data_IF_488989085743
#
_entry.id   IF_488989085743
#
_cell.length_a   1.000
_cell.length_b   1.000
_cell.length_c   1.000
_cell.angle_alpha   90.00
_cell.angle_beta   90.00
_cell.angle_gamma   90.00
#
_symmetry.space_group_name_H-M   'P 1'
#
loop_
_entity.id
_entity.type
_entity.pdbx_description
1 polymer ?
#
# COMPACT_ATOMS: atom_id res chain seq x y z
N UNK A 1 58.09 43.21 -41.43
CA UNK A 1 57.17 44.44 -40.53
C UNK A 1 56.13 44.45 -41.27
N UNK A 2 54.72 43.63 -40.99
CA UNK A 2 54.73 43.38 -38.93
C UNK A 2 52.94 43.76 -39.25
N UNK A 3 52.09 42.96 -39.15
CA UNK A 3 51.09 43.25 -39.22
C UNK A 3 50.19 43.55 -38.58
N UNK A 4 48.90 44.58 -38.25
CA UNK A 4 47.87 43.81 -38.46
C UNK A 4 46.42 44.90 -38.36
N UNK A 5 45.76 44.31 -39.14
CA UNK A 5 44.42 45.43 -39.42
C UNK A 5 43.47 45.35 -38.40
N UNK A 6 42.60 46.24 -37.87
CA UNK A 6 42.18 46.96 -37.09
C UNK A 6 40.86 45.50 -36.66
N UNK A 7 40.59 44.81 -35.80
CA UNK A 7 39.65 44.05 -35.13
C UNK A 7 38.52 44.71 -34.64
N UNK A 8 37.33 45.00 -35.10
CA UNK A 8 36.10 45.77 -34.59
C UNK A 8 35.69 44.61 -33.45
N UNK A 9 35.68 44.74 -32.27
CA UNK A 9 35.26 44.17 -31.39
C UNK A 9 33.84 44.17 -31.43
N UNK A 10 32.92 43.62 -31.74
CA UNK A 10 31.65 43.54 -31.15
C UNK A 10 31.57 42.92 -29.84
N UNK A 11 31.12 43.73 -29.08
CA UNK A 11 30.78 43.20 -27.60
C UNK A 11 29.15 42.58 -27.55
N UNK A 12 29.28 41.21 -27.85
CA UNK A 12 28.55 39.99 -27.74
C UNK A 12 27.86 39.99 -26.20
N UNK A 13 27.44 40.91 -25.85
CA UNK A 13 26.43 40.48 -24.30
C UNK A 13 25.75 38.81 -24.26
N UNK A 14 26.41 38.26 -24.21
CA UNK A 14 25.67 37.39 -23.59
C UNK A 14 25.34 37.58 -22.44
N UNK A 15 24.17 37.23 -22.37
CA UNK A 15 23.22 37.46 -21.37
C UNK A 15 23.30 35.85 -20.77
N UNK A 16 24.48 35.32 -19.78
CA UNK A 16 24.08 34.48 -18.85
C UNK A 16 22.52 34.71 -18.48
N UNK A 17 21.96 33.81 -18.53
CA UNK A 17 20.16 34.36 -18.28
C UNK A 17 20.11 34.22 -16.08
N UNK A 18 20.89 35.11 -15.53
CA UNK A 18 20.93 35.55 -14.15
C UNK A 18 19.90 35.29 -13.86
N UNK A 19 18.74 34.64 -13.88
CA UNK A 19 17.30 35.24 -13.04
C UNK A 19 17.78 36.06 -12.08
N UNK A 20 17.60 37.04 -12.11
CA UNK A 20 17.33 38.21 -10.86
C UNK A 20 16.45 37.76 -10.16
N UNK A 21 17.29 38.01 -8.26
CA UNK A 21 16.54 37.55 -7.40
C UNK A 21 15.20 38.00 -7.25
N UNK A 22 14.10 37.64 -6.79
CA UNK A 22 12.67 38.07 -6.74
C UNK A 22 12.29 39.36 -5.83
N UNK A 23 11.70 40.61 -6.59
CA UNK A 23 11.84 41.80 -5.84
C UNK A 23 11.23 41.61 -4.51
N UNK A 24 11.31 42.77 -3.19
CA UNK A 24 10.79 42.07 -2.08
C UNK A 24 9.25 42.85 -1.91
N UNK A 25 8.77 43.31 -3.18
CA UNK A 25 7.19 43.27 -3.15
C UNK A 25 6.53 41.89 -3.21
N UNK A 26 7.20 41.30 -4.82
CA UNK A 26 6.82 40.17 -5.39
C UNK A 26 6.93 38.64 -3.76
N UNK A 27 7.78 38.93 -3.32
CA UNK A 27 8.13 38.29 -2.17
C UNK A 27 6.99 38.14 -1.11
N UNK A 28 6.88 39.79 -0.86
CA UNK A 28 5.89 40.07 0.42
C UNK A 28 4.23 39.37 0.18
N UNK A 29 3.89 39.13 -1.24
CA UNK A 29 2.51 38.85 -1.94
C UNK A 29 2.58 36.98 -1.82
N UNK A 30 4.14 36.51 -2.10
CA UNK A 30 3.90 35.35 -2.31
C UNK A 30 3.96 34.45 -0.58
N UNK A 31 5.03 35.21 0.10
CA UNK A 31 5.16 34.81 1.55
C UNK A 31 3.69 35.30 2.80
N UNK A 32 2.72 35.56 2.28
CA UNK A 32 1.61 35.93 3.44
C UNK A 32 1.15 34.60 4.10
N UNK A 33 1.75 34.44 5.31
CA UNK A 33 1.54 33.29 5.74
C UNK A 33 -0.12 33.35 6.48
N UNK A 34 -0.50 32.40 5.98
CA UNK A 34 -2.08 32.08 7.04
C UNK A 34 -1.88 32.62 8.64
N UNK A 35 -3.49 33.11 8.81
CA UNK A 35 -2.94 33.20 10.30
C UNK A 35 -4.24 32.43 11.38
N UNK A 36 -3.86 32.50 12.33
CA UNK A 36 -4.89 31.93 13.18
C UNK A 36 -6.02 31.77 12.78
N UNK A 37 -6.32 33.23 12.82
CA UNK A 37 -7.92 33.07 12.40
C UNK A 37 -8.30 32.46 10.83
N UNK A 38 -7.55 32.63 10.25
CA UNK A 38 -7.81 32.20 8.85
C UNK A 38 -7.47 30.64 8.77
N UNK A 39 -6.91 29.90 9.99
CA UNK A 39 -6.86 28.51 9.30
C UNK A 39 -7.73 27.66 8.96
N UNK A 40 -9.15 27.55 8.90
CA UNK A 40 -9.98 27.21 8.02
C UNK A 40 -9.76 27.20 6.66
N UNK A 41 -8.80 27.83 5.97
CA UNK A 41 -9.03 28.04 4.16
C UNK A 41 -7.92 26.68 3.97
N UNK A 42 -7.14 26.78 4.80
CA UNK A 42 -5.79 24.86 4.96
C UNK A 42 -6.68 23.98 4.84
N UNK A 43 -8.13 23.81 5.18
CA UNK A 43 -8.58 22.62 5.07
C UNK A 43 -9.37 22.17 3.70
N UNK A 44 -8.97 21.02 3.98
CA UNK A 44 -9.06 19.96 2.17
C UNK A 44 -8.62 18.87 2.33
N UNK A 45 -8.01 18.43 0.91
CA UNK A 45 -7.71 17.32 0.23
C UNK A 45 -7.00 18.01 -0.40
N UNK A 46 -5.57 17.82 -0.32
CA UNK A 46 -4.40 18.20 -1.57
C UNK A 46 -3.21 17.09 -1.99
N UNK A 47 -2.94 17.52 -3.12
CA UNK A 47 -2.32 16.19 -4.19
C UNK A 47 -1.03 17.46 -4.10
N UNK A 48 0.55 16.91 -3.37
CA UNK A 48 1.76 17.68 -3.31
C UNK A 48 2.24 17.45 -5.02
N UNK A 49 2.66 18.83 -5.70
CA UNK A 49 2.56 19.23 -6.70
C UNK A 49 4.46 19.21 -7.30
N UNK A 50 5.00 19.91 -5.71
CA UNK A 50 6.09 20.19 -6.19
C UNK A 50 6.84 20.30 -4.73
N UNK A 51 8.38 20.32 -4.11
CA UNK A 51 8.70 20.65 -3.59
C UNK A 51 10.17 20.52 -3.33
N UNK A 52 10.63 20.95 -2.36
CA UNK A 52 12.36 21.14 -2.21
C UNK A 52 12.59 21.04 -0.56
N UNK A 53 13.73 20.61 -0.52
CA UNK A 53 14.52 20.12 0.96
C UNK A 53 16.21 20.49 1.27
N UNK A 54 16.04 21.10 2.49
CA UNK A 54 17.60 21.42 2.62
C UNK A 54 17.64 21.36 4.17
N UNK A 55 19.22 20.89 4.57
CA UNK A 55 19.45 20.32 5.54
C UNK A 55 18.76 19.31 6.28
N UNK A 56 18.57 18.41 4.75
CA UNK A 56 18.46 16.82 5.30
C UNK A 56 18.94 16.33 6.59
N UNK A 57 18.57 15.88 7.60
CA UNK A 57 19.30 14.81 8.64
C UNK A 57 18.82 13.54 8.45
N UNK A 58 17.95 13.23 7.48
CA UNK A 58 17.32 11.44 7.40
C UNK A 58 17.81 11.64 6.28
N UNK A 59 17.95 9.69 5.77
CA UNK A 59 18.05 9.12 4.44
C UNK A 59 17.02 8.96 3.48
N UNK A 60 16.48 10.71 2.78
CA UNK A 60 16.16 10.67 1.08
C UNK A 60 15.16 10.08 1.52
N UNK A 61 14.32 10.14 2.31
CA UNK A 61 13.01 9.64 2.43
C UNK A 61 12.08 10.06 0.94
N UNK A 62 11.84 11.87 0.94
CA UNK A 62 11.18 12.20 -0.29
C UNK A 62 11.87 12.26 -1.67
N UNK A 63 13.24 11.88 -1.74
CA UNK A 63 13.50 10.68 -3.01
C UNK A 63 13.07 9.78 -3.28
N UNK A 64 12.46 9.30 -2.66
CA UNK A 64 11.63 7.92 -2.79
C UNK A 64 10.30 7.84 -3.20
N UNK A 65 9.69 9.37 -2.81
CA UNK A 65 8.34 9.45 -3.42
C UNK A 65 7.94 9.34 -4.67
N UNK A 66 7.12 8.89 -5.35
CA UNK A 66 6.44 9.14 -6.37
C UNK A 66 4.90 10.43 -6.59
N UNK A 67 4.35 10.40 -5.47
CA UNK A 67 3.30 11.10 -5.25
C UNK A 67 3.20 11.15 -3.70
N UNK A 68 2.63 12.57 -3.31
CA UNK A 68 1.40 12.90 -1.89
C UNK A 68 0.59 13.03 -1.85
N UNK A 69 -0.04 12.52 -1.11
CA UNK A 69 -2.06 13.12 -0.78
C UNK A 69 -1.65 13.32 0.39
N UNK A 70 -2.40 14.43 1.23
CA UNK A 70 -2.47 15.27 2.26
C UNK A 70 -3.84 15.39 2.98
N UNK A 71 -4.73 15.01 3.14
CA UNK A 71 -5.84 15.64 3.99
C UNK A 71 -5.63 16.43 5.39
N UNK A 72 -5.71 17.06 5.14
CA UNK A 72 -6.01 18.41 6.44
C UNK A 72 -7.27 18.44 6.76
N UNK A 73 -7.57 18.62 8.07
CA UNK A 73 -8.93 18.78 9.04
C UNK A 73 -8.54 19.47 10.11
N UNK A 74 -9.71 20.22 10.77
CA UNK A 74 -9.37 21.32 11.66
C UNK A 74 -10.49 21.38 12.57
N UNK A 75 -9.94 20.94 13.96
CA UNK A 75 -10.79 20.60 14.85
C UNK A 75 -10.40 21.61 15.96
N UNK A 76 -11.39 22.25 16.50
CA UNK A 76 -11.30 22.96 17.13
C UNK A 76 -9.74 24.01 17.11
N UNK A 77 -9.08 24.43 16.77
CA UNK A 77 -8.07 24.92 16.09
C UNK A 77 -6.39 24.01 15.75
N UNK A 78 -7.14 22.96 16.00
CA UNK A 78 -6.26 21.76 15.43
C UNK A 78 -6.10 21.55 14.25
N UNK A 79 -5.23 21.56 13.65
CA UNK A 79 -4.65 21.07 12.25
C UNK A 79 -4.18 19.02 12.32
N UNK A 80 -5.59 18.82 12.12
CA UNK A 80 -4.70 17.19 12.00
C UNK A 80 -4.73 16.98 10.32
N UNK A 81 -3.57 16.59 10.39
CA UNK A 81 -2.36 15.88 8.87
C UNK A 81 -2.51 14.31 8.74
N UNK A 82 -3.02 14.16 7.44
CA UNK A 82 -3.08 12.98 7.37
C UNK A 82 -2.42 12.56 5.41
N UNK A 83 -1.25 12.35 5.70
CA UNK A 83 -0.68 12.13 4.46
C UNK A 83 -0.50 10.71 4.34
N UNK A 84 -0.59 10.72 2.81
CA UNK A 84 -0.28 9.01 1.84
C UNK A 84 0.51 9.45 0.88
N UNK A 85 1.69 8.86 0.96
CA UNK A 85 2.89 9.10 0.13
C UNK A 85 3.25 7.68 -0.81
N UNK A 86 2.67 7.63 -1.95
CA UNK A 86 3.21 6.79 -3.14
C UNK A 86 4.39 6.43 -3.26
N UNK A 87 5.55 5.29 -2.38
CA UNK A 87 6.94 5.36 -3.07
C UNK A 87 7.57 4.72 -4.22
N UNK A 88 8.14 5.23 -4.79
CA UNK A 88 8.96 4.56 -6.07
C UNK A 88 9.10 2.84 -6.40
N UNK A 89 8.67 2.29 -5.62
CA UNK A 89 8.66 0.60 -5.12
C UNK A 89 6.89 0.40 -5.31
N UNK A 90 6.20 1.76 -5.94
CA UNK A 90 4.95 1.10 -5.31
C UNK A 90 4.36 0.48 -4.21
N UNK A 91 4.93 0.79 -2.96
CA UNK A 91 4.80 0.83 -1.50
C UNK A 91 4.13 2.15 -1.51
N UNK A 92 3.36 1.87 -0.25
CA UNK A 92 2.86 3.19 0.18
C UNK A 92 2.65 3.28 1.68
N UNK A 93 3.46 4.57 2.16
CA UNK A 93 3.74 4.83 3.62
C UNK A 93 2.54 6.10 3.87
N UNK A 94 2.48 6.23 5.56
CA UNK A 94 1.50 7.10 5.43
C UNK A 94 2.20 8.13 6.45
N UNK A 95 1.84 9.22 7.12
CA UNK A 95 2.37 9.96 8.17
C UNK A 95 0.83 10.48 8.60
N UNK A 96 0.99 10.52 9.84
CA UNK A 96 -0.32 11.25 10.60
C UNK A 96 0.56 12.01 11.85
N UNK A 97 0.28 13.35 11.48
CA UNK A 97 0.23 14.37 12.81
C UNK A 97 -0.88 15.42 13.38
N UNK A 98 -0.65 16.03 14.13
CA UNK A 98 -1.39 16.75 14.67
C UNK A 98 -0.95 18.39 14.99
N UNK A 99 -1.03 19.45 14.79
CA UNK A 99 -0.29 20.85 14.57
C UNK A 99 -1.33 22.01 15.44
N UNK A 100 -0.84 22.77 15.98
CA UNK A 100 -1.68 23.57 17.06
C UNK A 100 -1.12 24.83 16.92
N UNK A 101 -1.90 25.68 17.17
CA UNK A 101 -1.53 27.36 16.87
C UNK A 101 -0.03 27.28 17.83
N UNK A 102 1.25 28.09 16.95
CA UNK A 102 2.10 28.48 17.83
C UNK A 102 2.39 30.01 18.50
N UNK A 103 3.48 30.52 18.73
CA UNK A 103 3.09 31.67 19.15
C UNK A 103 2.74 32.61 18.31
N UNK A 104 1.35 33.48 18.70
CA UNK A 104 0.86 34.73 17.39
C UNK A 104 1.66 35.52 16.68
N UNK A 105 2.47 36.12 17.02
CA UNK A 105 3.50 37.08 16.57
C UNK A 105 3.95 36.20 15.15
N UNK A 106 4.44 34.97 15.09
CA UNK A 106 4.95 34.24 14.30
C UNK A 106 4.33 33.56 12.70
N UNK A 107 2.84 33.57 13.23
CA UNK A 107 1.90 33.09 12.00
C UNK A 107 2.19 31.13 12.13
N UNK A 108 2.33 31.10 12.88
CA UNK A 108 2.90 29.88 12.95
C UNK A 108 2.51 28.20 13.35
N UNK A 109 2.36 27.36 13.64
CA UNK A 109 1.95 26.03 13.54
C UNK A 109 3.26 25.40 14.70
N UNK A 110 2.82 24.69 15.14
CA UNK A 110 3.36 23.82 16.09
C UNK A 110 3.32 22.32 15.75
N UNK A 111 4.20 21.57 15.61
CA UNK A 111 3.49 20.19 15.42
C UNK A 111 4.82 19.65 16.58
N UNK A 112 4.53 18.12 17.37
CA UNK A 112 5.09 17.71 18.56
C UNK A 112 5.30 16.55 18.06
N UNK A 113 4.13 15.24 17.51
CA UNK A 113 5.03 14.32 17.24
C UNK A 113 4.06 13.84 16.09
N UNK A 114 4.66 12.56 15.03
CA UNK A 114 4.09 12.01 14.15
C UNK A 114 3.87 10.44 14.44
N UNK A 115 3.05 9.74 13.24
CA UNK A 115 2.95 8.61 13.15
C UNK A 115 3.35 8.36 12.10
N UNK A 116 4.58 7.16 11.86
CA UNK A 116 4.86 6.94 10.53
C UNK A 116 4.35 5.67 10.57
N UNK A 117 3.89 5.09 9.52
CA UNK A 117 3.51 3.97 8.85
C UNK A 117 3.90 3.40 7.40
N UNK A 118 4.67 2.40 7.71
CA UNK A 118 4.98 1.57 5.95
C UNK A 118 5.09 0.29 6.13
N UNK A 119 4.32 -0.37 5.53
CA UNK A 119 4.14 -1.98 4.86
C UNK A 119 3.81 -2.49 6.74
N UNK A 120 3.29 -2.19 7.11
CA UNK A 120 2.31 -2.11 8.67
C UNK A 120 2.87 -1.97 9.75
N UNK A 121 4.35 -1.15 9.58
CA UNK A 121 5.49 -1.39 10.78
C UNK A 121 5.17 0.48 11.22
N UNK A 122 4.66 0.51 12.07
CA UNK A 122 4.63 2.12 12.77
C UNK A 122 5.65 2.36 13.31
N UNK A 123 6.48 3.49 12.83
CA UNK A 123 7.42 4.60 14.11
C UNK A 123 6.57 5.29 14.66
N UNK A 124 6.85 5.62 15.98
CA UNK A 124 6.83 7.12 16.58
C UNK A 124 7.60 7.99 16.54
N UNK A 125 7.61 8.87 16.06
CA UNK A 125 7.89 9.94 15.73
C UNK A 125 7.65 11.68 16.92
N UNK A 126 8.89 11.56 18.07
CA UNK A 126 8.95 13.00 19.00
C UNK A 126 9.93 13.49 18.45
N UNK A 127 9.15 14.91 17.49
CA UNK A 127 9.77 15.90 16.87
C UNK A 127 9.20 17.31 17.59
N UNK A 128 9.97 18.34 17.94
CA UNK A 128 9.28 19.29 17.76
C UNK A 128 9.61 20.09 16.50
N UNK A 129 8.93 20.82 15.58
CA UNK A 129 9.00 21.61 14.54
C UNK A 129 7.99 22.63 14.21
N UNK A 130 8.29 23.51 13.46
CA UNK A 130 7.25 24.16 12.89
C UNK A 130 6.79 24.68 11.79
N UNK A 131 5.64 24.67 10.90
CA UNK A 131 5.20 25.19 9.71
C UNK A 131 4.61 26.52 9.70
N UNK A 132 4.79 26.97 8.59
CA UNK A 132 3.35 27.84 8.29
C UNK A 132 2.86 27.35 7.03
N UNK A 133 1.70 28.22 6.81
CA UNK A 133 0.97 27.96 5.27
C UNK A 133 1.10 29.02 4.82
N UNK A 134 0.88 29.50 3.71
CA UNK A 134 0.97 30.11 2.44
C UNK A 134 -0.15 29.90 1.41
N UNK A 135 -1.06 30.59 1.39
CA UNK A 135 -2.48 30.66 0.20
C UNK A 135 -1.91 31.29 -0.53
N UNK A 136 -1.78 30.62 -2.05
CA UNK A 136 -1.36 31.53 -3.21
C UNK A 136 -1.86 31.67 -4.33
N UNK A 137 -3.15 30.79 -4.13
CA UNK A 137 -4.64 30.51 -4.73
C UNK A 137 -5.12 29.97 -4.01
N UNK A 138 -6.95 30.24 -4.79
CA UNK A 138 -8.03 29.33 -4.54
C UNK A 138 -7.91 27.98 -4.46
N UNK A 139 -7.18 27.43 -4.96
CA UNK A 139 -7.00 25.69 -5.13
C UNK A 139 -4.81 25.65 -4.71
N UNK A 140 -4.39 26.42 -4.20
CA UNK A 140 -3.35 26.36 -3.83
C UNK A 140 -2.96 26.85 -2.40
N UNK A 141 -2.11 25.56 -2.22
CA UNK A 141 -1.35 25.15 -0.76
C UNK A 141 -0.21 25.10 -0.50
N UNK A 142 0.60 26.30 0.03
CA UNK A 142 2.00 26.30 -0.14
C UNK A 142 2.47 25.91 1.58
N UNK A 143 3.57 25.09 2.03
CA UNK A 143 3.66 24.81 3.74
C UNK A 143 4.88 24.78 3.73
N UNK A 144 5.54 25.42 4.41
CA UNK A 144 7.02 25.81 4.81
C UNK A 144 7.16 24.87 6.42
N UNK A 145 8.07 24.21 6.56
CA UNK A 145 8.09 22.92 7.33
C UNK A 145 9.75 23.49 7.63
N UNK A 146 9.98 23.36 9.27
CA UNK A 146 11.19 23.30 9.55
C UNK A 146 10.90 22.41 10.93
N UNK A 147 12.02 21.26 11.07
CA UNK A 147 12.04 20.02 11.98
C UNK A 147 12.94 18.95 11.92
N UNK A 148 12.63 18.12 12.31
CA UNK A 148 13.31 16.83 12.08
C UNK A 148 13.76 16.18 10.89
N UNK A 149 12.65 16.45 9.51
CA UNK A 149 13.27 15.70 8.20
C UNK A 149 13.96 17.27 7.69
N UNK A 150 14.24 18.16 8.27
CA UNK A 150 15.09 19.60 7.69
C UNK A 150 13.94 20.63 7.41
N UNK A 151 14.72 21.21 6.72
CA UNK A 151 13.73 22.92 6.27
C UNK A 151 13.15 22.61 4.59
N UNK A 152 11.73 22.46 4.74
CA UNK A 152 11.09 22.23 3.26
C UNK A 152 9.89 22.49 3.11
N UNK A 153 9.83 23.14 1.52
CA UNK A 153 8.98 23.83 1.37
C UNK A 153 7.96 22.69 0.30
N UNK A 154 6.77 22.51 1.09
CA UNK A 154 5.70 21.94 0.35
C UNK A 154 4.70 22.39 -0.34
N UNK A 155 4.68 22.30 -1.70
CA UNK A 155 3.51 23.42 -2.65
C UNK A 155 2.44 22.45 -3.30
N UNK A 156 1.26 22.51 -3.18
CA UNK A 156 0.30 21.66 -3.03
C UNK A 156 -1.09 22.11 -3.81
N UNK A 157 -1.82 21.59 -4.84
CA UNK A 157 -3.01 22.00 -5.60
C UNK A 157 -4.12 20.96 -4.66
N UNK A 158 -4.91 21.24 -4.44
CA UNK A 158 -6.76 20.87 -4.57
C UNK A 158 -7.07 19.55 -5.29
N UNK A 159 -7.19 18.41 -4.56
CA UNK A 159 -7.53 17.50 -5.48
C UNK A 159 -8.33 17.16 -5.86
N UNK A 160 -8.34 16.98 -7.49
CA UNK A 160 -9.24 17.28 -8.83
C UNK A 160 -8.90 17.93 -9.69
N UNK A 161 -7.70 18.77 -9.10
CA UNK A 161 -7.49 19.91 -10.09
C UNK A 161 -5.56 19.67 -10.46
N UNK A 162 -5.12 18.72 -9.61
CA UNK A 162 -3.64 18.45 -9.90
C UNK A 162 -3.03 17.66 -11.90
N UNK A 163 -4.00 17.35 -11.98
CA UNK A 163 -3.66 16.41 -13.38
C UNK A 163 -3.58 16.87 -14.48
N UNK A 164 -3.39 19.01 -14.35
CA UNK A 164 -2.85 19.01 -15.91
C UNK A 164 -1.77 19.72 -16.15
N UNK A 165 -0.51 18.51 -16.33
CA UNK A 165 0.51 18.78 -16.51
C UNK A 165 0.88 20.31 -17.12
N UNK A 166 0.39 20.91 -17.74
CA UNK A 166 0.95 22.16 -18.53
C UNK A 166 0.41 23.46 -17.77
N UNK A 167 -0.11 23.21 -16.77
CA UNK A 167 -0.57 24.32 -15.73
C UNK A 167 0.31 23.81 -14.58
N UNK A 168 0.85 22.80 -14.41
CA UNK A 168 1.53 21.79 -13.49
C UNK A 168 2.96 22.81 -13.89
N UNK A 169 3.32 22.83 -14.98
CA UNK A 169 4.68 23.06 -15.85
C UNK A 169 4.61 24.57 -15.80
N UNK A 170 3.40 25.28 -15.95
CA UNK A 170 3.32 26.90 -15.96
C UNK A 170 3.46 27.01 -14.30
N UNK A 171 3.05 26.83 -13.39
CA UNK A 171 3.57 27.06 -12.19
C UNK A 171 4.74 26.41 -11.34
N UNK A 172 5.10 25.74 -11.68
CA UNK A 172 7.08 25.55 -11.35
C UNK A 172 7.74 26.62 -11.20
N UNK A 173 7.71 27.85 -11.68
CA UNK A 173 8.58 29.11 -12.34
C UNK A 173 7.52 29.80 -10.18
N UNK A 174 6.48 29.95 -10.40
CA UNK A 174 5.56 30.18 -9.00
C UNK A 174 6.57 29.88 -8.19
N UNK A 175 6.18 28.56 -7.66
CA UNK A 175 6.88 28.01 -6.89
C UNK A 175 8.63 27.97 -6.40
N UNK A 176 9.22 28.00 -7.67
CA UNK A 176 10.84 28.84 -7.21
C UNK A 176 10.89 29.83 -6.89
N UNK A 177 10.00 30.65 -7.21
CA UNK A 177 10.31 32.13 -6.72
C UNK A 177 9.30 31.96 -5.38
N UNK A 178 8.61 31.51 -4.90
CA UNK A 178 8.06 31.43 -3.47
C UNK A 178 9.50 30.55 -2.42
N UNK A 179 10.08 30.08 -3.18
CA UNK A 179 11.20 29.05 -2.47
C UNK A 179 11.90 29.91 -2.01
N UNK A 180 12.87 30.86 -3.46
CA UNK A 180 13.70 31.88 -3.36
C UNK A 180 13.38 32.91 -2.11
N UNK A 181 12.36 33.43 -2.35
CA UNK A 181 11.79 34.34 -1.33
C UNK A 181 11.90 33.40 0.09
N UNK A 182 11.66 32.38 0.41
CA UNK A 182 11.60 31.85 1.52
C UNK A 182 13.39 31.79 1.49
N UNK A 183 14.50 32.04 1.19
CA UNK A 183 15.65 31.71 1.22
C UNK A 183 16.14 30.30 0.57
N UNK A 184 15.79 29.05 0.57
CA UNK A 184 15.92 28.09 -0.57
C UNK A 184 16.82 28.13 -1.64
N UNK A 185 17.50 27.19 -1.75
CA UNK A 185 18.79 26.91 -2.64
C UNK A 185 18.09 25.87 -3.39
N UNK A 186 17.56 26.38 -4.77
CA UNK A 186 16.71 25.39 -5.72
C UNK A 186 18.24 24.23 -6.25
N UNK A 187 18.09 23.05 -5.29
CA UNK A 187 18.59 21.97 -6.11
C UNK A 187 17.51 20.87 -6.24
N UNK A 188 16.97 19.95 -7.33
CA UNK A 188 16.70 18.94 -7.50
C UNK A 188 15.36 18.70 -6.61
N UNK A 189 14.11 19.92 -7.08
CA UNK A 189 13.21 19.72 -6.52
C UNK A 189 12.58 18.69 -6.97
N UNK A 190 11.32 17.65 -6.45
CA UNK A 190 10.57 17.24 -6.46
C UNK A 190 9.66 17.70 -7.16
N UNK A 191 8.92 16.91 -8.27
CA UNK A 191 8.38 17.36 -9.23
C UNK A 191 6.78 16.31 -9.83
N UNK A 192 5.93 16.47 -9.15
CA UNK A 192 4.80 15.44 -9.54
C UNK A 192 4.26 15.90 -11.07
N UNK A 193 3.91 14.05 -11.85
CA UNK A 193 4.07 13.94 -13.17
C UNK A 193 2.76 14.38 -14.12
N UNK A 194 1.77 14.56 -12.83
CA UNK A 194 0.25 14.63 -12.83
C UNK A 194 -0.46 13.00 -13.51
N UNK A 195 0.26 11.98 -13.11
CA UNK A 195 -0.79 11.02 -13.36
C UNK A 195 -0.52 9.81 -12.40
N UNK A 196 0.63 10.35 -11.84
CA UNK A 196 1.01 9.08 -10.59
C UNK A 196 0.10 8.89 -9.70
N UNK A 197 -0.32 7.72 -9.93
CA UNK A 197 -1.76 7.19 -8.48
C UNK A 197 -1.19 7.53 -7.38
N UNK A 198 -1.89 8.16 -6.58
CA UNK A 198 -2.33 8.13 -5.19
C UNK A 198 -2.58 6.68 -4.49
N UNK A 199 -2.15 6.71 -3.16
CA UNK A 199 -1.88 5.34 -2.31
C UNK A 199 -3.29 5.03 -2.13
N UNK A 200 -4.52 5.65 -1.86
CA UNK A 200 -5.81 5.47 -1.82
C UNK A 200 -6.30 4.84 -3.05
N UNK A 201 -5.96 5.46 -4.50
CA UNK A 201 -6.61 4.60 -5.63
C UNK A 201 -5.49 3.51 -5.63
N UNK A 202 -4.57 2.99 -5.67
CA UNK A 202 -3.52 2.36 -5.59
C UNK A 202 -4.38 1.31 -4.74
N UNK A 203 -4.63 1.36 -3.64
CA UNK A 203 -5.00 0.08 -2.59
C UNK A 203 -6.42 -0.36 -2.79
N UNK A 204 -7.64 1.02 -3.99
CA UNK A 204 -8.46 0.16 -4.37
C UNK A 204 -8.55 -0.48 -5.78
N UNK A 205 -7.50 -0.58 -6.80
CA UNK A 205 -6.90 -0.63 -8.28
C UNK A 205 -6.32 -2.22 -7.65
N UNK A 206 -5.50 -2.20 -6.96
CA UNK A 206 -4.80 -3.70 -6.93
C UNK A 206 -6.00 -4.65 -5.76
N UNK A 207 -6.51 -3.84 -4.74
CA UNK A 207 -7.28 -5.08 -4.22
C UNK A 207 -8.59 -5.27 -5.35
N UNK A 208 -9.23 -4.33 -6.39
CA UNK A 208 -10.20 -5.03 -7.08
C UNK A 208 -9.80 -6.01 -8.23
N UNK A 209 -8.40 -6.00 -8.63
CA UNK A 209 -7.91 -6.77 -9.03
C UNK A 209 -7.81 -7.92 -8.54
N UNK A 210 -7.31 -8.24 -7.09
CA UNK A 210 -6.95 -9.60 -6.35
C UNK A 210 -8.11 -10.08 -5.62
N UNK A 211 -9.40 -9.32 -5.78
CA UNK A 211 -10.88 -9.81 -5.28
C UNK A 211 -11.60 -10.41 -6.54
N UNK A 212 -11.07 -10.58 -7.88
CA UNK A 212 -12.13 -10.55 -8.47
C UNK A 212 -12.88 -11.91 -8.26
N UNK A 213 -14.38 -11.86 -8.62
CA UNK A 213 -14.89 -12.99 -8.80
C UNK A 213 -14.77 -13.71 -9.50
N UNK A 214 -14.64 -15.51 -9.22
CA UNK A 214 -14.45 -16.66 -9.34
C UNK A 214 -14.91 -16.78 -10.73
N UNK A 215 -14.41 -17.48 -11.50
CA UNK A 215 -15.04 -17.98 -13.04
C UNK A 215 -14.95 -18.73 -12.59
N UNK A 216 -14.06 -19.82 -12.29
CA UNK A 216 -13.50 -21.36 -11.79
C UNK A 216 -13.29 -21.96 -10.77
N UNK A 217 -13.95 -22.44 -9.70
CA UNK A 217 -13.63 -22.97 -8.43
C UNK A 217 -12.87 -24.52 -8.76
N UNK A 218 -13.47 -25.10 -9.50
CA UNK A 218 -13.15 -26.50 -9.25
C UNK A 218 -11.98 -26.71 -10.08
N UNK A 219 -11.07 -27.88 -9.63
CA UNK A 219 -9.79 -28.13 -9.66
C UNK A 219 -9.04 -28.47 -8.41
N UNK A 220 -7.92 -29.14 -8.71
CA UNK A 220 -6.56 -29.46 -8.22
C UNK A 220 -5.87 -28.65 -8.06
N UNK A 221 -5.53 -27.91 -7.12
CA UNK A 221 -5.02 -27.06 -6.00
C UNK A 221 -4.03 -27.02 -4.79
N UNK A 222 -3.02 -26.58 -5.06
CA UNK A 222 -1.74 -27.03 -3.79
C UNK A 222 -1.19 -25.37 -3.47
N UNK A 223 -1.43 -25.42 -1.82
CA UNK A 223 -1.31 -24.13 -0.83
C UNK A 223 -0.16 -23.74 -0.90
N UNK A 224 -0.24 -22.49 -1.38
CA UNK A 224 1.36 -22.02 -1.47
C UNK A 224 1.55 -20.79 -0.49
N UNK A 225 0.63 -20.27 0.16
CA UNK A 225 0.45 -19.02 0.68
C UNK A 225 -0.52 -19.05 1.62
N UNK A 226 -0.60 -18.75 3.23
CA UNK A 226 -1.33 -18.43 3.82
C UNK A 226 -1.42 -17.77 4.90
N UNK A 227 -2.38 -17.47 5.26
CA UNK A 227 -2.17 -16.35 7.10
C UNK A 227 -3.97 -16.24 7.51
N UNK A 228 -3.18 -16.71 8.86
CA UNK A 228 -4.40 -16.68 9.87
C UNK A 228 -4.81 -15.57 11.38
N UNK A 229 -5.77 -15.15 11.29
CA UNK A 229 -6.38 -14.19 12.34
C UNK A 229 -7.22 -14.46 13.29
N UNK A 230 -6.96 -14.23 14.84
CA UNK A 230 -8.40 -14.70 15.84
C UNK A 230 -8.08 -16.38 16.16
N UNK A 231 -7.32 -16.85 15.76
CA UNK A 231 -7.33 -18.27 16.02
C UNK A 231 -7.83 -18.64 17.11
N UNK A 232 -8.81 -19.45 17.51
CA UNK A 232 -9.41 -19.57 18.90
C UNK A 232 -9.18 -21.16 19.26
N UNK A 233 -8.19 -22.15 18.72
CA UNK A 233 -7.87 -23.43 18.94
C UNK A 233 -6.70 -23.61 18.06
N UNK A 234 -5.82 -24.11 18.77
CA UNK A 234 -4.64 -25.12 18.39
C UNK A 234 -3.87 -24.87 16.89
N UNK A 235 -2.52 -24.43 16.81
CA UNK A 235 -1.88 -23.69 15.88
C UNK A 235 -1.34 -25.14 14.69
N UNK A 236 -2.49 -25.92 14.40
CA UNK A 236 -2.53 -26.89 13.34
C UNK A 236 -2.11 -26.42 11.74
N UNK A 237 -2.24 -25.31 11.38
CA UNK A 237 -2.11 -24.52 10.08
C UNK A 237 -0.42 -24.27 10.22
N UNK A 238 0.20 -24.29 11.18
CA UNK A 238 1.73 -24.57 11.29
C UNK A 238 2.26 -25.97 11.51
N UNK A 239 1.90 -26.34 11.71
CA UNK A 239 1.85 -27.86 11.84
C UNK A 239 2.13 -28.88 10.23
N UNK A 240 1.70 -27.70 9.21
CA UNK A 240 1.64 -28.15 7.65
C UNK A 240 3.11 -27.94 6.92
N UNK A 241 3.36 -28.92 6.04
CA UNK A 241 4.50 -28.86 5.73
C UNK A 241 3.90 -28.40 3.76
N UNK A 242 3.03 -29.60 3.55
CA UNK A 242 2.05 -29.12 2.16
C UNK A 242 0.85 -29.58 2.37
N UNK A 243 0.31 -28.99 1.58
CA UNK A 243 -1.29 -29.00 1.42
C UNK A 243 -1.97 -29.19 -0.17
N UNK A 244 -2.59 -30.09 -0.66
CA UNK A 244 -3.36 -30.27 -1.77
C UNK A 244 -5.07 -30.48 -1.60
N UNK A 245 -6.01 -29.41 -2.34
CA UNK A 245 -6.87 -29.43 -2.08
C UNK A 245 -7.53 -29.63 -3.61
N UNK A 246 -8.49 -30.82 -3.24
CA UNK A 246 -9.55 -31.20 -4.71
C UNK A 246 -10.58 -30.04 -4.34
N UNK A 247 -11.15 -29.64 -5.35
CA UNK A 247 -12.48 -28.56 -5.29
C UNK A 247 -13.43 -29.37 -6.52
N UNK A 248 -14.26 -29.59 -6.18
CA UNK A 248 -15.23 -30.61 -7.19
C UNK A 248 -16.96 -29.54 -7.10
N UNK A 249 -17.55 -29.18 -8.36
CA UNK A 249 -18.62 -28.50 -8.09
C UNK A 249 -19.63 -29.67 -8.69
N UNK A 250 -20.50 -30.02 -7.65
CA UNK A 250 -21.98 -30.15 -7.33
C UNK A 250 -23.18 -29.56 -7.50
N UNK A 251 -24.45 -29.70 -7.82
CA UNK A 251 -25.46 -29.09 -8.23
C UNK A 251 -25.66 -28.51 -6.83
N UNK A 252 -25.29 -27.01 -6.82
CA UNK A 252 -25.84 -25.99 -5.36
C UNK A 252 -25.03 -26.53 -4.43
N UNK A 253 -23.63 -27.19 -4.88
CA UNK A 253 -22.67 -27.77 -3.39
C UNK A 253 -21.34 -27.79 -4.16
N UNK A 254 -19.98 -26.64 -3.28
CA UNK A 254 -19.26 -27.40 -3.35
C UNK A 254 -18.04 -28.47 -2.47
N UNK A 255 -17.90 -29.22 -3.16
CA UNK A 255 -16.86 -30.39 -2.40
C UNK A 255 -15.41 -30.34 -2.43
N UNK A 256 -15.16 -30.08 -1.11
CA UNK A 256 -13.25 -29.62 -0.71
C UNK A 256 -12.87 -30.57 0.18
N UNK A 257 -11.72 -31.73 -0.53
CA UNK A 257 -11.00 -32.32 -0.39
C UNK A 257 -9.64 -32.24 -0.23
N UNK A 258 -9.23 -32.13 1.13
CA UNK A 258 -7.91 -31.49 1.29
C UNK A 258 -6.84 -32.38 2.09
N UNK A 259 -5.57 -32.64 1.50
CA UNK A 259 -4.74 -33.85 2.21
C UNK A 259 -3.64 -32.64 2.65
N UNK A 260 -3.11 -33.01 3.59
CA UNK A 260 -2.52 -32.34 4.51
C UNK A 260 -0.91 -33.24 4.53
N UNK A 261 0.36 -32.78 4.59
CA UNK A 261 1.40 -33.53 4.91
C UNK A 261 1.93 -32.43 5.97
N UNK A 262 1.88 -33.17 7.28
CA UNK A 262 2.46 -32.38 8.34
C UNK A 262 3.96 -32.21 8.45
N UNK A 263 4.64 -31.41 9.66
CA UNK A 263 5.89 -31.57 9.89
C UNK A 263 6.49 -32.64 10.07
N UNK A 264 5.83 -33.80 11.09
CA UNK A 264 6.01 -35.02 11.51
C UNK A 264 6.09 -35.90 10.51
N UNK A 265 5.80 -35.56 8.88
CA UNK A 265 5.23 -36.09 7.91
C UNK A 265 4.37 -37.39 8.06
N UNK A 266 3.80 -36.99 9.22
CA UNK A 266 1.81 -37.63 9.18
C UNK A 266 0.88 -36.61 8.07
N UNK A 267 -0.01 -38.07 8.04
CA UNK A 267 -1.13 -37.33 6.79
C UNK A 267 -2.22 -36.77 7.63
N UNK A 268 -2.85 -35.78 7.37
CA UNK A 268 -4.45 -35.50 7.60
C UNK A 268 -5.12 -34.98 6.38
N UNK A 269 -6.35 -35.58 6.68
CA UNK A 269 -7.01 -35.66 5.64
C UNK A 269 -8.74 -34.32 5.78
N UNK A 270 -9.01 -33.34 5.36
CA UNK A 270 -9.64 -32.61 5.86
C UNK A 270 -10.78 -33.04 4.45
N UNK A 271 -11.96 -33.04 4.75
CA UNK A 271 -13.35 -33.43 3.65
C UNK A 271 -14.50 -31.91 4.13
N UNK A 272 -15.09 -31.30 3.47
CA UNK A 272 -16.28 -30.55 3.65
C UNK A 272 -16.96 -30.27 2.57
N UNK A 273 -18.32 -30.06 2.62
CA UNK A 273 -19.35 -29.76 1.99
C UNK A 273 -19.37 -27.96 2.09
N UNK A 274 -19.47 -27.30 1.00
CA UNK A 274 -19.86 -25.62 1.49
C UNK A 274 -21.11 -25.17 0.31
N UNK A 275 -22.09 -24.56 0.68
CA UNK A 275 -23.19 -24.27 0.25
C UNK A 275 -23.39 -22.84 -0.44
N UNK A 276 -23.92 -22.93 -1.38
CA UNK A 276 -24.37 -21.36 -1.71
C UNK A 276 -24.63 -20.32 -0.36
N UNK A 277 -24.32 -19.24 -0.02
CA UNK A 277 -24.51 -18.68 1.13
C UNK A 277 -25.41 -17.17 0.24
N UNK A 278 -26.03 -16.09 1.29
CA UNK A 278 -26.90 -15.13 0.52
C UNK A 278 -26.39 -14.65 -0.47
N UNK A 279 -27.00 -14.23 -1.80
CA UNK A 279 -26.98 -13.52 -3.10
C UNK A 279 -26.04 -12.68 -3.07
N UNK A 280 -26.77 -11.99 -2.23
CA UNK A 280 -25.76 -10.52 -1.95
C UNK A 280 -24.48 -10.22 -1.77
N UNK A 281 -24.30 -11.56 -0.78
CA UNK A 281 -22.16 -11.71 -0.38
C UNK A 281 -21.04 -12.50 -1.07
N UNK A 282 -21.73 -13.16 -2.27
CA UNK A 282 -20.81 -14.09 -3.48
C UNK A 282 -20.29 -15.10 -2.28
N UNK A 283 -20.82 -15.24 -1.46
CA UNK A 283 -20.08 -16.24 -0.50
C UNK A 283 -20.85 -17.96 -0.13
N UNK A 284 -19.79 -18.52 0.27
CA UNK A 284 -20.54 -20.02 0.53
C UNK A 284 -20.64 -19.89 1.87
N UNK A 285 -21.77 -21.28 2.33
CA UNK A 285 -21.34 -21.34 3.70
C UNK A 285 -21.08 -22.86 4.27
N UNK A 286 -19.91 -23.17 4.76
CA UNK A 286 -19.41 -24.34 5.37
C UNK A 286 -19.92 -24.28 6.43
N UNK A 287 -20.65 -25.80 6.84
CA UNK A 287 -21.79 -26.58 8.13
C UNK A 287 -21.06 -27.19 8.79
N UNK A 288 -20.15 -28.48 8.35
CA UNK A 288 -19.55 -29.34 8.85
C UNK A 288 -18.37 -29.54 7.87
N UNK A 289 -17.30 -30.51 8.51
CA UNK A 289 -16.01 -31.51 7.94
C UNK A 289 -15.71 -32.52 8.81
N UNK A 290 -14.98 -33.25 8.07
CA UNK A 290 -14.36 -34.48 8.50
C UNK A 290 -12.99 -34.21 8.57
N UNK A 291 -12.29 -34.12 10.00
CA UNK A 291 -10.97 -34.24 9.85
C UNK A 291 -10.85 -35.76 9.84
N UNK A 292 -9.68 -36.56 8.93
CA UNK A 292 -8.84 -37.70 9.49
C UNK A 292 -6.90 -37.76 9.64
N UNK A 293 -6.92 -37.96 10.91
CA UNK A 293 -5.59 -38.06 10.88
C UNK A 293 -5.17 -39.26 11.57
N UNK A 294 -4.10 -40.24 10.94
CA UNK A 294 -3.76 -41.09 11.58
C UNK A 294 -4.89 -42.17 11.66
N UNK A 295 -5.28 -42.47 10.71
CA UNK A 295 -7.09 -43.08 11.07
C UNK A 295 -7.68 -42.64 12.34
N UNK A 296 -7.93 -42.03 12.58
CA UNK A 296 -8.85 -41.04 13.65
C UNK A 296 -9.17 -40.12 13.31
N UNK A 297 -10.54 -40.75 12.69
CA UNK A 297 -11.58 -39.45 12.30
C UNK A 297 -12.43 -38.98 13.22
N UNK A 298 -11.90 -37.49 13.22
CA UNK A 298 -13.36 -35.95 14.00
C UNK A 298 -14.23 -35.60 12.74
N UNK A 299 -15.60 -35.20 13.86
CA UNK A 299 -16.39 -35.10 12.73
C UNK A 299 -16.12 -33.62 13.64
N UNK A 300 -16.58 -31.97 12.89
CA UNK A 300 -16.95 -30.77 13.27
C UNK A 300 -17.73 -30.64 12.85
N UNK A 301 -18.68 -30.17 13.45
CA UNK A 301 -19.88 -28.88 13.36
C UNK A 301 -19.50 -27.36 13.54
N UNK A 302 -19.67 -26.92 12.57
CA UNK A 302 -19.32 -25.47 12.95
C UNK A 302 -19.86 -24.90 11.21
N UNK A 303 -19.85 -23.54 11.48
CA UNK A 303 -20.63 -22.93 10.38
C UNK A 303 -19.73 -21.86 10.75
N UNK A 304 -18.95 -21.45 9.07
CA UNK A 304 -18.60 -20.35 8.51
C UNK A 304 -19.26 -19.99 7.20
N UNK A 305 -18.14 -18.89 6.82
CA UNK A 305 -18.36 -18.24 5.69
C UNK A 305 -16.99 -18.45 4.56
N UNK A 306 -17.37 -18.43 3.69
CA UNK A 306 -16.05 -18.93 2.78
C UNK A 306 -16.17 -17.92 1.42
N UNK A 307 -15.20 -16.96 1.07
CA UNK A 307 -15.18 -16.55 0.05
C UNK A 307 -14.02 -16.37 -1.73
N UNK A 308 -14.70 -17.16 -2.50
CA UNK A 308 -13.06 -17.22 -3.57
C UNK A 308 -12.75 -16.01 -4.37
N UNK A 309 -11.59 -15.98 -4.92
CA UNK A 309 -11.14 -14.86 -5.54
C UNK A 309 -9.93 -15.53 -6.39
N UNK A 310 -10.26 -14.79 -7.83
CA UNK A 310 -9.20 -15.46 -8.82
C UNK A 310 -8.22 -14.08 -9.22
N UNK A 311 -7.16 -14.13 -8.46
CA UNK A 311 -6.05 -13.56 -8.80
C UNK A 311 -5.34 -13.64 -9.84
N UNK A 312 -5.10 -15.18 -10.64
CA UNK A 312 -4.81 -15.19 -11.86
C UNK A 312 -5.22 -15.95 -12.69
N UNK A 313 -5.06 -16.72 -13.49
CA UNK A 313 -5.10 -17.93 -14.57
C UNK A 313 -5.23 -19.38 -13.62
N UNK A 314 -4.24 -19.44 -12.98
CA UNK A 314 -4.00 -20.30 -12.23
C UNK A 314 -3.44 -20.12 -10.63
N UNK A 315 -4.35 -19.44 -9.91
CA UNK A 315 -4.47 -18.60 -8.70
C UNK A 315 -5.84 -18.71 -8.16
N UNK A 316 -5.95 -19.40 -7.20
CA UNK A 316 -7.05 -19.26 -6.40
C UNK A 316 -7.05 -18.93 -5.07
N UNK A 317 -7.89 -18.10 -4.41
CA UNK A 317 -8.03 -17.20 -2.90
C UNK A 317 -9.12 -17.90 -2.33
N UNK A 318 -8.64 -18.35 -0.91
CA UNK A 318 -10.10 -18.51 -0.18
C UNK A 318 -9.88 -17.78 0.93
N UNK A 319 -10.44 -16.87 1.44
CA UNK A 319 -10.81 -15.91 2.48
C UNK A 319 -12.39 -16.96 3.28
N UNK A 320 -11.71 -17.59 4.63
CA UNK A 320 -12.47 -18.06 5.32
C UNK A 320 -12.45 -17.47 6.50
N UNK A 321 -14.06 -17.17 7.38
CA UNK A 321 -14.14 -16.98 8.79
C UNK A 321 -15.18 -17.62 9.78
N UNK A 322 -14.78 -18.13 10.47
CA UNK A 322 -15.35 -19.05 11.19
C UNK A 322 -14.88 -19.33 12.64
N UNK A 323 -15.44 -20.37 13.06
CA UNK A 323 -14.35 -20.82 14.64
C UNK A 323 -13.34 -20.98 14.69
N UNK A 324 -12.76 -21.76 13.80
CA UNK A 324 -11.11 -21.98 13.68
C UNK A 324 -10.47 -20.52 13.36
N UNK A 325 -11.18 -19.59 13.24
CA UNK A 325 -10.50 -18.34 12.72
C UNK A 325 -11.07 -17.43 11.95
N UNK A 326 -10.00 -16.27 11.36
CA UNK A 326 -10.20 -15.49 9.83
C UNK A 326 -8.88 -16.58 9.50
N UNK A 327 -9.08 -16.89 8.53
CA UNK A 327 -7.73 -17.29 7.25
C UNK A 327 -8.10 -17.02 6.12
N UNK A 328 -6.97 -16.66 5.21
CA UNK A 328 -6.68 -16.59 3.88
C UNK A 328 -5.65 -17.37 3.57
N UNK A 329 -6.75 -18.16 2.62
CA UNK A 329 -5.50 -19.26 2.17
C UNK A 329 -5.15 -18.61 0.40
N UNK A 330 -4.28 -19.10 -0.09
CA UNK A 330 -4.25 -18.56 -1.46
C UNK A 330 -3.08 -19.57 -2.08
N UNK A 331 -3.64 -19.95 -3.46
CA UNK A 331 -3.86 -21.31 -4.09
C UNK A 331 -3.01 -21.16 -5.13
N UNK A 332 -2.07 -22.11 -5.99
CA UNK A 332 -1.85 -22.77 -7.55
C UNK A 332 -2.47 -23.19 -7.76
N UNK A 333 -2.54 -23.75 -8.91
CA UNK A 333 -3.24 -25.20 -9.24
C UNK A 333 -2.55 -25.61 -9.89
N UNK A 334 -2.50 -27.34 -9.40
CA UNK A 334 -1.49 -28.42 -9.33
C UNK A 334 -0.83 -28.32 -10.64
N UNK A 335 0.76 -28.49 -10.98
CA UNK A 335 1.60 -27.95 -11.88
C UNK A 335 2.03 -27.24 -11.96
N UNK A 336 1.84 -26.29 -11.30
CA UNK A 336 2.25 -24.65 -11.67
C UNK A 336 3.17 -24.44 -10.51
N UNK A 337 3.29 -25.17 -9.28
CA UNK A 337 3.52 -24.51 -8.17
C UNK A 337 4.79 -25.51 -7.23
N UNK A 338 5.56 -25.82 -8.46
CA UNK A 338 7.15 -26.19 -8.47
C UNK A 338 8.22 -25.02 -8.65
N UNK A 339 7.53 -23.86 -9.22
CA UNK A 339 9.15 -22.68 -9.83
C UNK A 339 8.90 -21.57 -8.33
N UNK A 340 9.93 -21.94 -7.65
CA UNK A 340 9.87 -21.32 -6.78
C UNK A 340 10.06 -20.11 -6.50
N UNK A 341 10.63 -19.71 -7.94
CA UNK A 341 11.01 -17.63 -8.27
C UNK A 341 9.84 -17.23 -8.74
N UNK A 342 8.56 -17.83 -9.21
CA UNK A 342 7.23 -17.89 -9.48
C UNK A 342 6.23 -17.66 -7.59
N UNK A 343 6.75 -18.52 -7.47
CA UNK A 343 5.84 -18.12 -5.55
C UNK A 343 6.53 -17.14 -5.29
N UNK A 344 7.52 -16.92 -4.67
CA UNK A 344 8.13 -15.59 -4.30
C UNK A 344 7.69 -14.46 -4.93
N UNK A 345 7.98 -14.63 -6.27
CA UNK A 345 7.51 -13.06 -7.01
C UNK A 345 6.23 -12.61 -6.81
N UNK A 346 5.31 -14.08 -6.63
CA UNK A 346 3.81 -14.20 -5.93
C UNK A 346 3.75 -13.67 -4.60
N UNK A 347 4.31 -13.66 -3.95
CA UNK A 347 4.35 -13.33 -2.22
C UNK A 347 3.78 -12.06 -1.69
N UNK A 348 4.13 -10.91 -2.42
CA UNK A 348 3.82 -9.53 -2.50
C UNK A 348 2.26 -9.57 -3.04
N UNK A 349 1.70 -10.14 -4.03
CA UNK A 349 0.44 -10.18 -4.35
C UNK A 349 -0.54 -10.87 -3.74
N UNK A 350 0.11 -11.98 -2.73
CA UNK A 350 -0.63 -12.41 -1.31
C UNK A 350 -1.00 -11.74 -0.04
N UNK A 351 0.34 -10.83 0.13
CA UNK A 351 0.19 -9.78 0.94
C UNK A 351 -0.91 -8.72 0.99
N UNK A 352 -0.65 -8.27 -0.27
CA UNK A 352 -1.69 -7.18 -1.03
C UNK A 352 -2.84 -7.20 -0.94
N UNK A 353 -3.22 -9.08 -1.16
CA UNK A 353 -4.64 -9.36 -1.11
C UNK A 353 -5.06 -9.81 0.40
N UNK A 354 -3.86 -9.79 1.62
CA UNK A 354 -4.35 -10.16 2.74
C UNK A 354 -4.42 -8.61 3.88
N UNK A 355 -4.11 -7.58 2.88
CA UNK A 355 -4.10 -5.97 3.32
C UNK A 355 -5.64 -5.48 2.84
N UNK A 356 -6.05 -6.31 1.81
CA UNK A 356 -7.15 -5.77 1.08
C UNK A 356 -8.27 -6.04 1.66
N UNK A 357 -7.98 -7.54 2.35
CA UNK A 357 -9.29 -8.16 3.76
C UNK A 357 -8.97 -8.04 4.68
N UNK A 358 -7.80 -6.91 5.02
CA UNK A 358 -7.93 -6.46 6.53
C UNK A 358 -7.34 -6.93 7.48
N UNK A 359 -6.11 -8.47 6.98
CA UNK A 359 -5.54 -9.23 7.92
C UNK A 359 -4.41 -8.37 7.95
N UNK A 360 -3.82 -8.58 9.20
CA UNK A 360 -2.60 -8.53 9.96
C UNK A 360 -1.55 -9.41 9.56
N UNK A 361 -0.41 -9.05 8.85
CA UNK A 361 0.73 -9.73 8.35
C UNK A 361 2.38 -9.90 9.28
N UNK A 362 1.35 -11.01 9.91
CA UNK A 362 2.69 -12.10 10.66
C UNK A 362 2.75 -13.54 10.30
N UNK A 363 4.18 -13.89 10.15
CA UNK A 363 4.42 -15.52 10.00
C UNK A 363 3.19 -16.25 9.30
N UNK A 364 3.19 -15.69 7.81
CA UNK A 364 2.36 -16.53 7.14
C UNK A 364 3.06 -17.50 6.57
N UNK A 365 2.11 -19.02 6.84
CA UNK A 365 2.57 -20.13 5.54
C UNK A 365 3.45 -19.74 3.96
N UNK A 366 4.19 -20.35 3.80
CA UNK A 366 4.81 -20.42 2.58
C UNK A 366 5.27 -21.57 2.58
N UNK A 367 4.64 -22.25 1.40
CA UNK A 367 4.99 -23.50 0.72
C UNK A 367 6.60 -22.95 -0.49
N UNK A 368 7.41 -24.26 0.19
CA UNK A 368 9.24 -24.24 -0.62
C UNK A 368 9.26 -24.90 -2.20
N UNK A 369 7.86 -24.94 -2.50
CA UNK A 369 8.13 -25.62 -3.97
C UNK A 369 7.98 -27.31 -4.46
N UNK A 370 9.15 -28.10 -2.71
CA UNK A 370 9.60 -29.20 -3.31
C UNK A 370 8.91 -30.05 -2.13
N UNK A 371 7.81 -29.79 -1.10
CA UNK A 371 7.57 -30.57 -0.19
C UNK A 371 6.01 -31.61 -1.12
N UNK A 372 6.76 -32.74 -0.91
CA UNK A 372 5.54 -33.75 -1.26
C UNK A 372 4.44 -33.71 -0.44
N UNK A 373 3.44 -34.37 -1.21
CA UNK A 373 2.09 -34.49 -0.28
C UNK A 373 1.32 -35.73 -0.19
N UNK A 374 0.36 -35.82 0.76
CA UNK A 374 -0.42 -37.08 1.03
C UNK A 374 -1.10 -37.66 -0.20
N UNK A 375 -1.12 -38.76 -0.62
CA UNK A 375 -1.58 -39.45 -1.66
C UNK A 375 -2.73 -40.22 -1.26
N UNK A 376 -3.20 -40.02 -2.26
CA UNK A 376 -4.50 -41.38 -2.19
C UNK A 376 -4.65 -42.35 -1.66
N UNK A 377 -4.83 -42.95 -0.16
CA UNK A 377 -5.27 -44.06 -0.03
C UNK A 377 -5.59 -44.81 -1.14
N UNK A 378 -4.65 -46.01 -1.82
CA UNK A 378 -5.07 -46.87 -2.91
C UNK A 378 -6.33 -47.93 -1.97
N UNK A 379 -7.13 -47.85 -2.83
CA UNK A 379 -8.47 -48.83 -2.34
C UNK A 379 -7.58 -50.22 -2.14
N UNK A 380 -8.43 -50.90 -1.24
CA UNK A 380 -7.64 -52.06 -0.95
C UNK A 380 -7.83 -53.19 -2.34
N UNK A 381 -6.60 -53.99 -2.59
CA UNK A 381 -6.63 -54.75 -3.35
C UNK A 381 -8.11 -55.75 -2.82
N UNK A 382 -8.70 -55.87 -4.22
CA UNK A 382 -9.14 -56.95 -4.43
C UNK A 382 -8.41 -58.30 -4.63
N UNK A 383 -8.29 -58.83 -3.11
CA UNK A 383 -7.99 -60.21 -3.52
C UNK A 383 -8.60 -61.43 -4.08
N UNK A 384 -7.68 -61.70 -5.65
CA UNK A 384 -8.76 -62.63 -6.08
C UNK A 384 -9.48 -63.52 -5.61
N UNK A 385 -10.69 -63.90 -5.60
CA UNK A 385 -11.20 -64.81 -5.45
C UNK A 385 -10.61 -66.43 -5.88
N UNK A 386 -10.11 -67.32 -4.85
CA UNK A 386 -9.39 -68.55 -5.30
C UNK A 386 -11.08 -69.71 -6.23
N UNK A 387 -10.76 -70.06 -6.86
CA UNK A 387 -11.82 -71.20 -7.30
C UNK A 387 -11.03 -71.98 -7.71
#
# INVERSE_FOLDING_TARGET
>A
MGAVPGVVLLLMLAALGIRAAPAPEECHKLTKAVTKADVQSVSGDWVMVWSIAENISTSNEWTKLKSSHVELRIHSGVIVLNERNMLKNNSCMTFKTNMTAGPESQNSFIYSSGKMEENGVVTELDENGTVKFFETCADCLSMDYSGLFGHVLFVYRRDGVHQNVEVLKAAQDDSQKLAECLGFSIDKPFIYDGVSGLCQQYKRLYCHKLTKAVTKVSGDWVLVWSIAENISTSNEWTKLKSSHVELRIHPGVIVLNERNMLKNNSCMTFKTNMTAGPESQNSFIYSSGKMEENGVVTELDENGTVKFFEMCADCLSMDYSGPFGHDLFVYRRDGVHQNVEVLKAAQDDSKKLAECLGFSIDKPFIYGGVSDFCHKKSSPEVKPEQD
#
